data_IF_310431845570
#
_entry.id   IF_310431845570
#
_cell.length_a   1.000
_cell.length_b   1.000
_cell.length_c   1.000
_cell.angle_alpha   90.00
_cell.angle_beta   90.00
_cell.angle_gamma   90.00
#
_symmetry.space_group_name_H-M   'P 1'
#
loop_
_entity.id
_entity.type
_entity.pdbx_description
1 polymer ?
#
# COMPACT_ATOMS: atom_id res chain seq x y z
N UNK A 1 28.75 68.55 39.57
CA UNK A 1 28.91 69.28 38.12
C UNK A 1 30.59 68.15 37.82
N UNK A 2 30.92 68.14 36.71
CA UNK A 2 31.80 67.36 35.94
C UNK A 2 32.70 66.87 36.85
N UNK A 3 33.60 65.62 36.34
CA UNK A 3 34.62 64.98 35.55
C UNK A 3 34.13 64.40 35.29
N UNK A 4 34.25 64.44 33.82
CA UNK A 4 34.44 63.65 32.46
C UNK A 4 36.39 63.49 32.62
N UNK A 5 36.32 61.46 32.61
CA UNK A 5 37.88 61.51 31.79
C UNK A 5 37.55 60.61 30.52
N UNK A 6 38.29 60.96 29.50
CA UNK A 6 38.23 60.24 28.49
C UNK A 6 39.40 59.14 28.47
N UNK A 7 39.75 58.25 28.45
CA UNK A 7 40.61 57.29 27.77
C UNK A 7 40.37 56.52 26.92
N UNK A 8 41.13 56.63 25.78
CA UNK A 8 40.68 56.07 24.41
C UNK A 8 42.05 55.17 24.35
N UNK A 9 41.62 54.45 23.42
CA UNK A 9 42.20 53.75 22.20
C UNK A 9 43.66 53.26 22.75
N UNK A 10 43.48 52.04 23.04
CA UNK A 10 45.23 50.78 22.20
C UNK A 10 44.51 49.61 22.40
N UNK A 11 43.88 49.32 20.89
CA UNK A 11 44.58 48.51 19.95
C UNK A 11 44.94 47.02 19.92
N UNK A 12 44.33 46.37 19.12
CA UNK A 12 44.47 45.43 18.14
C UNK A 12 45.15 43.70 18.99
N UNK A 13 44.10 43.06 18.66
CA UNK A 13 44.61 41.34 18.16
C UNK A 13 45.35 40.27 19.40
N UNK A 14 44.60 39.89 19.63
CA UNK A 14 44.77 38.13 19.52
C UNK A 14 43.81 37.72 18.39
N UNK A 15 44.46 37.37 16.83
CA UNK A 15 43.29 36.71 16.09
C UNK A 15 43.66 35.34 15.97
N UNK A 16 43.12 34.79 16.09
CA UNK A 16 42.57 32.95 15.55
C UNK A 16 43.21 32.02 15.93
N UNK A 17 42.71 31.11 15.98
CA UNK A 17 43.18 29.64 16.54
C UNK A 17 42.52 29.02 17.35
N UNK A 18 41.02 29.22 17.36
CA UNK A 18 41.00 27.59 17.50
C UNK A 18 39.57 27.76 16.77
N UNK A 19 39.04 27.46 15.74
CA UNK A 19 37.93 26.45 15.45
C UNK A 19 38.72 25.24 15.51
N UNK A 20 39.01 24.25 16.73
CA UNK A 20 39.31 22.85 16.99
C UNK A 20 37.81 22.38 16.68
N UNK A 21 37.49 21.79 16.07
CA UNK A 21 36.11 21.53 15.76
C UNK A 21 35.71 20.54 16.84
N UNK A 22 34.76 20.83 17.54
CA UNK A 22 33.95 20.14 18.39
C UNK A 22 33.65 19.12 17.16
N UNK A 23 33.59 17.40 17.39
CA UNK A 23 33.47 16.51 16.66
C UNK A 23 31.66 17.08 17.05
N UNK A 24 30.80 17.86 15.76
CA UNK A 24 29.90 17.92 15.92
C UNK A 24 29.49 16.22 15.60
N UNK A 25 28.66 15.38 17.00
CA UNK A 25 27.96 14.30 16.84
C UNK A 25 27.80 14.12 15.60
N UNK A 26 27.04 12.92 15.01
CA UNK A 26 26.51 12.52 13.81
C UNK A 26 24.90 13.63 13.69
N UNK A 27 24.74 14.35 12.75
CA UNK A 27 23.77 15.20 12.56
C UNK A 27 23.16 14.67 12.08
N UNK A 28 21.62 14.32 11.72
CA UNK A 28 20.49 13.62 11.01
C UNK A 28 20.81 14.13 9.69
N UNK A 29 21.21 15.45 9.19
CA UNK A 29 21.43 15.74 7.63
C UNK A 29 22.17 14.54 7.12
N UNK A 30 23.22 15.14 7.83
CA UNK A 30 24.51 14.47 7.32
C UNK A 30 24.67 12.46 7.13
N UNK A 31 23.71 12.14 7.73
CA UNK A 31 23.00 10.42 7.72
C UNK A 31 22.28 10.65 6.46
N UNK A 32 21.48 11.30 6.28
CA UNK A 32 20.57 11.07 5.31
C UNK A 32 21.34 11.33 4.34
N UNK A 33 22.56 12.15 4.34
CA UNK A 33 23.26 12.71 2.87
C UNK A 33 23.77 11.63 2.62
N UNK A 34 24.43 10.78 3.23
CA UNK A 34 25.33 9.24 3.08
C UNK A 34 24.36 8.43 2.69
N UNK A 35 23.48 8.42 3.16
CA UNK A 35 22.31 7.51 2.57
C UNK A 35 21.81 7.97 1.17
N UNK A 36 20.97 8.67 1.21
CA UNK A 36 20.92 9.36 0.08
C UNK A 36 21.78 9.34 -1.19
N UNK A 37 23.52 9.64 -1.17
CA UNK A 37 23.95 8.77 -2.16
C UNK A 37 24.55 7.70 -2.57
N UNK A 38 23.72 6.54 -1.33
CA UNK A 38 23.84 5.08 -1.70
C UNK A 38 22.41 4.68 -2.21
N UNK A 39 21.51 5.63 -1.80
CA UNK A 39 20.40 5.41 -2.79
C UNK A 39 20.34 5.79 -4.49
N UNK A 40 20.82 6.99 -4.69
CA UNK A 40 20.97 7.91 -6.03
C UNK A 40 21.96 6.34 -6.48
N UNK A 41 22.57 6.13 -6.47
CA UNK A 41 23.95 4.98 -6.73
C UNK A 41 22.90 3.67 -7.14
N UNK A 42 21.68 3.32 -6.10
CA UNK A 42 21.18 2.03 -6.60
C UNK A 42 21.15 1.13 -4.98
N UNK A 43 22.01 1.39 -4.24
CA UNK A 43 22.51 0.77 -3.32
C UNK A 43 21.42 0.96 -2.41
N UNK A 44 20.26 0.37 -2.81
CA UNK A 44 18.86 0.60 -1.63
C UNK A 44 19.48 -0.10 0.01
N UNK A 45 19.98 -1.21 -0.14
CA UNK A 45 19.49 -2.21 1.08
C UNK A 45 20.98 -1.62 1.55
N UNK A 46 22.22 -1.16 1.08
CA UNK A 46 22.97 -0.28 2.15
C UNK A 46 22.85 1.65 2.06
N UNK A 47 21.68 1.96 2.12
CA UNK A 47 21.16 2.85 2.37
C UNK A 47 20.27 3.06 3.42
N UNK A 48 19.76 1.90 3.95
CA UNK A 48 18.66 1.72 5.04
C UNK A 48 19.45 1.86 6.48
N UNK A 49 20.51 1.45 6.67
CA UNK A 49 21.30 1.93 7.94
C UNK A 49 21.54 3.59 8.37
N UNK A 50 22.20 4.41 7.26
CA UNK A 50 21.81 5.70 7.01
C UNK A 50 20.39 6.33 7.45
N UNK A 51 19.65 6.40 6.72
CA UNK A 51 17.83 6.70 7.04
C UNK A 51 17.38 6.09 8.34
N UNK A 52 17.80 5.06 8.70
CA UNK A 52 17.03 4.95 10.18
C UNK A 52 18.31 5.80 11.20
N UNK A 53 19.35 5.73 10.64
CA UNK A 53 20.21 6.53 11.75
C UNK A 53 19.99 7.87 12.11
N UNK A 54 19.67 8.29 10.52
CA UNK A 54 18.99 10.04 10.70
C UNK A 54 17.89 10.15 11.11
N UNK A 55 16.89 9.09 11.11
CA UNK A 55 15.45 8.57 11.83
C UNK A 55 15.40 8.85 13.05
N UNK A 56 16.84 8.28 13.88
CA UNK A 56 16.85 7.94 15.20
C UNK A 56 18.04 9.46 15.91
N UNK A 57 18.12 9.66 15.45
CA UNK A 57 18.74 11.46 15.72
C UNK A 57 17.88 12.49 15.53
N UNK A 58 17.05 12.16 14.52
CA UNK A 58 15.62 13.17 14.44
C UNK A 58 14.73 12.81 14.43
N UNK A 59 13.27 12.88 15.47
CA UNK A 59 12.69 11.88 15.28
C UNK A 59 11.55 12.45 14.22
N UNK A 60 11.08 13.79 13.79
CA UNK A 60 10.91 14.33 12.88
C UNK A 60 11.36 14.55 11.32
N UNK A 61 12.48 13.70 11.08
CA UNK A 61 12.78 13.96 9.91
C UNK A 61 12.06 13.19 8.63
N UNK A 62 11.13 14.15 8.23
CA UNK A 62 10.18 13.21 7.43
C UNK A 62 10.86 12.89 5.83
N UNK A 63 12.30 13.54 5.12
CA UNK A 63 12.63 13.16 4.01
C UNK A 63 13.04 11.58 4.24
N UNK A 64 14.11 11.54 5.56
CA UNK A 64 14.41 10.50 5.82
C UNK A 64 13.24 9.22 5.52
N UNK A 65 12.37 9.10 6.75
CA UNK A 65 11.39 8.10 6.26
C UNK A 65 10.96 8.10 5.25
N UNK A 66 10.60 8.97 4.40
CA UNK A 66 10.27 8.96 2.96
C UNK A 66 11.33 8.03 2.13
N UNK A 67 12.60 8.42 2.16
CA UNK A 67 13.63 8.07 1.53
C UNK A 67 14.06 6.14 2.28
N UNK A 68 13.72 5.84 3.46
CA UNK A 68 13.32 4.73 3.92
C UNK A 68 12.85 3.93 3.30
N UNK A 69 11.24 4.47 3.38
CA UNK A 69 10.55 3.58 2.58
C UNK A 69 10.31 3.23 1.19
N UNK A 70 11.00 4.58 0.37
CA UNK A 70 11.24 4.23 -0.91
C UNK A 70 12.35 3.29 -1.33
N UNK A 71 13.45 2.65 -0.30
CA UNK A 71 14.10 2.12 -0.59
C UNK A 71 13.87 0.78 -0.52
N UNK A 72 13.13 0.56 0.64
CA UNK A 72 12.08 -0.51 0.88
C UNK A 72 11.67 -0.68 -0.06
N UNK A 73 10.29 0.13 -0.92
CA UNK A 73 9.65 0.18 -2.51
C UNK A 73 10.71 -0.91 -3.25
N UNK A 74 12.49 -0.08 -3.37
CA UNK A 74 12.99 -0.35 -4.75
C UNK A 74 13.39 -2.30 -4.35
N UNK A 75 13.38 -2.02 -3.15
CA UNK A 75 13.89 -3.61 -2.61
C UNK A 75 12.53 -4.87 -2.89
N UNK A 76 11.12 -4.45 -2.97
CA UNK A 76 10.22 -5.11 -2.67
C UNK A 76 9.88 -5.65 -1.69
N UNK A 77 10.23 -5.10 -0.92
CA UNK A 77 10.10 -5.13 0.68
C UNK A 77 8.72 -4.20 0.84
N UNK A 78 7.44 -4.93 0.28
CA UNK A 78 6.44 -3.54 0.44
C UNK A 78 5.75 -3.75 1.80
N UNK A 79 6.10 -4.32 2.67
CA UNK A 79 5.37 -4.24 4.12
C UNK A 79 6.37 -3.27 4.96
N UNK A 80 7.21 -3.35 4.69
CA UNK A 80 8.58 -2.70 5.60
C UNK A 80 8.50 -1.27 4.97
N UNK A 81 7.96 -1.00 3.54
CA UNK A 81 7.93 0.50 3.02
C UNK A 81 7.07 1.07 3.99
N UNK A 82 5.52 0.81 4.40
CA UNK A 82 4.67 0.85 5.29
C UNK A 82 4.86 2.06 5.94
N UNK A 83 5.28 1.14 7.13
CA UNK A 83 5.48 2.09 8.31
C UNK A 83 6.13 3.60 8.30
N UNK A 84 7.62 3.49 7.98
CA UNK A 84 8.44 5.21 7.05
C UNK A 84 7.20 5.83 6.59
N UNK A 85 6.92 5.33 5.32
CA UNK A 85 5.99 5.98 4.98
C UNK A 85 4.56 7.06 5.40
N UNK A 86 4.15 6.33 6.33
CA UNK A 86 2.99 6.71 6.88
C UNK A 86 3.62 7.67 7.89
N UNK A 87 4.49 7.66 8.66
CA UNK A 87 5.21 8.58 9.69
C UNK A 87 5.51 10.28 8.71
N UNK A 88 5.87 9.58 7.59
CA UNK A 88 6.56 10.62 6.41
C UNK A 88 5.43 11.37 6.16
N UNK A 89 3.99 10.83 5.30
CA UNK A 89 3.15 11.12 5.22
C UNK A 89 2.29 12.34 6.19
N UNK A 90 2.64 11.89 7.66
CA UNK A 90 2.01 12.64 8.61
C UNK A 90 2.90 14.01 9.03
N UNK A 91 3.78 13.72 8.69
CA UNK A 91 4.56 15.09 8.90
C UNK A 91 5.24 15.98 7.66
N UNK A 92 4.24 15.67 6.75
CA UNK A 92 4.86 16.28 5.50
C UNK A 92 3.49 17.38 5.24
N UNK A 93 3.96 18.53 4.65
CA UNK A 93 3.43 19.42 3.82
C UNK A 93 2.34 18.80 2.95
N UNK A 94 1.17 19.00 2.25
CA UNK A 94 0.43 18.89 1.50
C UNK A 94 0.87 18.48 0.17
N UNK A 95 1.45 19.24 -0.65
CA UNK A 95 2.14 18.84 -1.96
C UNK A 95 3.44 18.01 -1.72
N UNK A 96 3.56 17.53 -0.76
CA UNK A 96 4.94 16.48 -0.54
C UNK A 96 3.70 14.59 -0.22
N UNK A 97 2.62 15.13 0.37
CA UNK A 97 1.80 13.87 0.87
C UNK A 97 1.11 13.27 -0.33
N UNK A 98 0.97 13.67 -1.61
CA UNK A 98 0.56 13.63 -2.42
C UNK A 98 1.56 12.39 -3.57
N UNK A 99 2.60 12.70 -3.15
CA UNK A 99 4.02 11.95 -3.76
C UNK A 99 4.01 10.59 -2.75
N UNK A 100 4.00 11.07 -1.29
CA UNK A 100 3.91 10.14 -0.41
C UNK A 100 2.78 8.84 -0.36
N UNK A 101 1.29 9.22 -0.90
CA UNK A 101 0.25 8.73 -1.22
C UNK A 101 0.48 7.86 -2.15
N UNK A 102 0.96 8.03 -3.37
CA UNK A 102 1.69 7.24 -4.11
C UNK A 102 2.86 6.23 -3.77
N UNK A 103 3.55 6.52 -2.98
CA UNK A 103 4.23 5.15 -2.83
C UNK A 103 3.92 4.37 -1.65
N UNK A 104 2.86 4.86 -0.76
CA UNK A 104 2.16 3.98 0.16
C UNK A 104 1.27 3.39 -0.70
N UNK A 105 0.44 3.70 -1.94
CA UNK A 105 -0.55 2.85 -2.91
C UNK A 105 0.58 1.74 -3.42
N UNK A 106 1.23 2.04 -3.94
CA UNK A 106 2.33 1.31 -4.38
C UNK A 106 2.39 -0.04 -3.32
N UNK A 107 3.22 0.55 -2.05
CA UNK A 107 3.77 -0.47 -0.78
C UNK A 107 2.53 -1.31 -0.76
N UNK A 108 1.07 -0.71 -0.56
CA UNK A 108 0.19 -1.71 -0.19
C UNK A 108 -0.70 -2.67 -1.39
N UNK A 109 -0.39 -1.81 -2.75
CA UNK A 109 -0.46 -2.78 -3.84
C UNK A 109 0.07 -3.99 -3.89
N UNK A 110 1.41 -3.88 -3.85
CA UNK A 110 2.18 -4.62 -3.50
C UNK A 110 2.63 -5.79 -2.51
N UNK A 111 2.30 -5.20 -1.81
CA UNK A 111 1.86 -6.33 -0.34
C UNK A 111 0.63 -7.03 -0.92
N UNK A 112 -0.37 -6.71 -1.32
CA UNK A 112 -1.68 -7.51 -1.47
C UNK A 112 -1.34 -8.36 -3.04
N UNK A 113 -0.71 -7.58 -3.69
CA UNK A 113 -0.42 -8.76 -5.30
C UNK A 113 0.74 -10.56 -4.06
N UNK A 114 1.49 -9.73 -3.27
CA UNK A 114 2.21 -10.88 -2.79
C UNK A 114 1.50 -11.78 -2.21
N UNK A 115 0.78 -11.25 -1.24
CA UNK A 115 -0.38 -12.05 -0.71
C UNK A 115 -1.05 -13.04 -0.85
N UNK A 116 -1.85 -12.43 -1.83
CA UNK A 116 -2.27 -13.00 -3.11
C UNK A 116 -1.98 -14.18 -3.45
N UNK A 117 -0.51 -14.08 -3.87
CA UNK A 117 0.48 -15.47 -4.34
C UNK A 117 0.45 -16.26 -3.25
N UNK A 118 0.06 -16.17 -1.66
CA UNK A 118 0.94 -17.00 -0.91
C UNK A 118 -0.89 -17.69 -0.95
N UNK A 119 -1.67 -17.48 -0.88
CA UNK A 119 -3.34 -17.78 -0.62
C UNK A 119 -4.04 -16.81 0.60
N UNK A 120 -3.64 -16.08 0.78
CA UNK A 120 -3.58 -14.98 1.45
C UNK A 120 -4.84 -13.82 1.28
N UNK A 121 -5.80 -14.20 1.28
CA UNK A 121 -6.40 -13.54 0.12
C UNK A 121 -7.11 -12.50 0.96
N UNK A 122 -7.66 -12.68 2.45
CA UNK A 122 -7.94 -11.90 3.12
C UNK A 122 -7.21 -10.54 3.09
N UNK A 123 -6.02 -10.81 3.70
CA UNK A 123 -4.80 -10.43 3.59
C UNK A 123 -5.02 -8.97 2.56
N UNK A 124 -4.96 -9.80 1.40
CA UNK A 124 -4.57 -9.14 0.24
C UNK A 124 -5.97 -8.00 -0.51
N UNK A 125 -7.16 -7.95 0.29
CA UNK A 125 -8.23 -7.54 0.28
C UNK A 125 -7.88 -6.07 1.48
N UNK A 126 -7.79 -6.57 2.27
CA UNK A 126 -7.66 -5.70 3.50
C UNK A 126 -6.21 -4.74 2.80
N UNK A 127 -5.13 -5.18 2.34
CA UNK A 127 -4.21 -4.08 1.86
C UNK A 127 -4.77 -3.26 0.53
N UNK A 128 -5.35 -4.19 -0.43
CA UNK A 128 -5.94 -3.35 -1.85
C UNK A 128 -7.30 -2.64 -1.52
N UNK A 129 -7.88 -2.53 -0.24
CA UNK A 129 -8.74 -1.32 0.58
C UNK A 129 -8.08 -0.37 0.37
N UNK A 130 -6.88 -0.26 1.72
CA UNK A 130 -6.05 0.52 2.02
C UNK A 130 -5.13 1.42 1.18
N UNK A 131 -5.23 0.44 -0.29
CA UNK A 131 -4.58 1.28 -1.61
C UNK A 131 -5.69 2.21 -2.13
N UNK A 132 -6.52 1.09 -1.86
CA UNK A 132 -8.22 2.44 -2.66
C UNK A 132 -8.04 3.25 -2.21
N UNK A 133 -7.75 3.53 -0.39
CA UNK A 133 -8.71 4.95 0.13
C UNK A 133 -7.42 5.54 -0.09
N UNK A 134 -6.06 5.58 -0.53
CA UNK A 134 -5.54 6.19 -1.28
C UNK A 134 -5.61 6.38 -2.41
N UNK A 135 -5.65 5.64 -3.54
CA UNK A 135 -6.06 5.97 -4.86
C UNK A 135 -7.69 5.24 -5.32
N UNK A 136 -8.77 6.19 -4.72
CA UNK A 136 -10.37 5.75 -5.21
C UNK A 136 -10.41 4.88 -6.61
N UNK A 137 -9.80 5.86 -7.37
CA UNK A 137 -9.88 5.39 -9.11
C UNK A 137 -8.81 4.55 -10.07
N UNK A 138 -7.90 4.28 -8.64
CA UNK A 138 -7.28 3.27 -9.46
C UNK A 138 -8.20 2.00 -10.40
N UNK A 139 -8.15 1.91 -11.49
CA UNK A 139 -8.91 1.08 -12.28
C UNK A 139 -8.12 -0.39 -11.98
N UNK A 140 -6.76 -0.58 -11.77
CA UNK A 140 -6.08 -1.41 -11.73
C UNK A 140 -6.05 -2.31 -10.16
N UNK A 141 -6.38 -1.37 -8.98
CA UNK A 141 -6.67 -1.52 -7.78
C UNK A 141 -7.82 -2.40 -7.72
N UNK A 142 -8.92 -1.89 -8.57
CA UNK A 142 -10.20 -2.15 -8.42
C UNK A 142 -10.40 -3.46 -9.02
N UNK A 143 -9.56 -3.92 -10.35
CA UNK A 143 -9.75 -5.13 -10.75
C UNK A 143 -8.95 -6.20 -9.79
N UNK A 144 -7.92 -5.91 -9.53
CA UNK A 144 -7.15 -6.69 -8.33
C UNK A 144 -8.14 -7.21 -7.40
N UNK A 145 -9.17 -6.10 -6.85
CA UNK A 145 -9.66 -6.56 -5.54
C UNK A 145 -10.87 -7.59 -5.74
N UNK A 146 -11.59 -7.25 -6.85
CA UNK A 146 -12.34 -8.03 -7.39
C UNK A 146 -11.82 -9.41 -8.13
N UNK A 147 -10.97 -9.64 -8.39
CA UNK A 147 -10.63 -10.95 -8.70
C UNK A 147 -10.01 -11.47 -7.38
N UNK A 148 -9.19 -10.63 -6.72
CA UNK A 148 -8.95 -11.30 -5.19
C UNK A 148 -10.15 -11.99 -4.77
N UNK A 149 -11.44 -11.40 -4.16
CA UNK A 149 -12.63 -11.76 -3.53
C UNK A 149 -12.75 -12.65 -4.63
N UNK A 150 -13.25 -12.98 -6.18
CA UNK A 150 -13.51 -14.41 -6.54
C UNK A 150 -12.84 -15.56 -6.09
N UNK A 151 -11.89 -15.20 -6.42
CA UNK A 151 -10.34 -15.88 -5.92
C UNK A 151 -10.87 -16.70 -4.26
N UNK A 152 -11.39 -15.36 -3.11
CA UNK A 152 -11.68 -16.10 -2.14
C UNK A 152 -13.00 -16.65 -1.98
N UNK A 153 -13.75 -16.35 -2.50
CA UNK A 153 -15.12 -16.85 -2.48
C UNK A 153 -14.93 -18.06 -3.50
N UNK A 154 -14.36 -18.42 -4.01
CA UNK A 154 -13.75 -20.03 -4.33
C UNK A 154 -13.36 -20.73 -3.65
N UNK A 155 -12.39 -20.35 -2.93
CA UNK A 155 -11.46 -21.20 -1.40
C UNK A 155 -12.96 -21.13 -0.45
N UNK A 156 -13.57 -20.13 0.14
CA UNK A 156 -14.59 -20.64 1.27
C UNK A 156 -15.88 -21.62 0.50
N UNK A 157 -16.07 -21.53 -0.56
CA UNK A 157 -16.97 -22.06 -1.30
C UNK A 157 -16.57 -23.84 -1.21
N UNK A 158 -15.46 -24.00 -1.58
CA UNK A 158 -14.51 -25.37 -1.60
C UNK A 158 -14.51 -25.57 0.21
N UNK A 159 -13.94 -24.50 0.76
CA UNK A 159 -14.14 -25.19 2.42
C UNK A 159 -15.34 -25.36 2.85
N UNK A 160 -16.29 -25.37 2.23
CA UNK A 160 -18.18 -25.51 2.68
C UNK A 160 -18.41 -23.89 3.37
N UNK A 161 -17.75 -23.37 3.27
CA UNK A 161 -18.19 -21.69 4.12
C UNK A 161 -19.08 -21.06 3.09
N UNK A 162 -20.33 -21.17 2.69
CA UNK A 162 -21.24 -21.03 1.93
C UNK A 162 -21.86 -19.56 1.87
N UNK A 163 -21.84 -19.12 3.20
CA UNK A 163 -22.27 -17.66 3.88
C UNK A 163 -20.84 -16.45 3.69
N UNK A 164 -19.94 -17.15 3.63
CA UNK A 164 -18.70 -15.87 3.67
C UNK A 164 -18.36 -16.12 2.02
N UNK A 165 -18.74 -17.52 1.57
CA UNK A 165 -18.36 -17.10 -0.02
C UNK A 165 -18.99 -16.52 -0.75
N UNK A 166 -20.45 -16.76 -0.37
CA UNK A 166 -21.92 -15.76 -1.07
C UNK A 166 -21.53 -14.44 -0.72
N UNK A 167 -21.08 -13.69 0.23
CA UNK A 167 -20.59 -12.20 0.86
C UNK A 167 -19.61 -11.77 -0.09
N UNK A 168 -18.28 -12.91 -0.41
CA UNK A 168 -17.71 -12.57 -1.37
C UNK A 168 -17.66 -12.44 -2.71
N UNK A 169 -18.89 -12.99 -3.12
CA UNK A 169 -19.13 -12.99 -4.39
C UNK A 169 -19.74 -12.20 -5.04
N UNK A 170 -20.76 -11.69 -3.79
CA UNK A 170 -21.73 -10.58 -3.64
C UNK A 170 -21.05 -9.28 -3.60
N UNK A 171 -20.11 -9.22 -3.08
CA UNK A 171 -18.86 -7.73 -3.27
C UNK A 171 -18.23 -8.08 -4.96
N UNK A 172 -17.72 -8.90 -4.86
CA UNK A 172 -16.84 -9.22 -6.34
C UNK A 172 -17.47 -8.60 -7.68
N UNK A 173 -19.01 -9.02 -7.70
CA UNK A 173 -20.10 -8.43 -8.77
C UNK A 173 -20.89 -6.70 -8.75
N UNK A 174 -20.27 -6.14 -7.55
CA UNK A 174 -20.50 -5.23 -7.54
C UNK A 174 -18.81 -4.67 -7.83
N UNK A 175 -17.93 -5.01 -7.58
CA UNK A 175 -16.61 -4.31 -7.95
C UNK A 175 -16.47 -4.40 -9.32
N UNK A 176 -17.22 -5.89 -9.96
CA UNK A 176 -16.92 -6.04 -11.41
C UNK A 176 -18.28 -6.28 -11.67
N UNK A 177 -19.11 -5.69 -12.68
CA UNK A 177 -20.44 -5.53 -12.61
C UNK A 177 -20.55 -6.33 -13.80
N UNK A 178 -19.67 -6.64 -14.87
CA UNK A 178 -19.43 -7.50 -16.12
C UNK A 178 -18.47 -8.43 -16.11
N UNK A 179 -18.26 -8.97 -15.15
CA UNK A 179 -17.32 -10.23 -15.32
C UNK A 179 -18.37 -11.59 -14.50
N UNK A 180 -18.11 -12.62 -15.90
CA UNK A 180 -18.28 -13.74 -16.20
C UNK A 180 -18.14 -14.20 -14.89
N UNK A 181 -17.41 -14.68 -14.53
CA UNK A 181 -16.64 -15.84 -13.78
C UNK A 181 -16.85 -15.07 -11.83
N UNK A 182 -17.04 -13.84 -11.74
CA UNK A 182 -17.47 -13.44 -10.41
C UNK A 182 -19.22 -13.76 -10.56
N UNK A 183 -20.01 -13.81 -11.59
CA UNK A 183 -21.59 -14.18 -11.64
C UNK A 183 -21.89 -15.77 -11.23
N UNK A 184 -20.62 -16.55 -12.12
CA UNK A 184 -20.69 -17.68 -12.61
C UNK A 184 -20.33 -18.38 -10.82
N UNK A 185 -19.36 -17.82 -10.11
CA UNK A 185 -19.34 -18.05 -8.76
C UNK A 185 -19.97 -17.68 -7.67
N UNK A 186 -20.81 -16.71 -7.77
CA UNK A 186 -22.24 -16.09 -7.27
C UNK A 186 -23.09 -17.25 -7.16
N UNK A 187 -23.74 -17.69 -8.55
CA UNK A 187 -24.38 -18.71 -8.71
C UNK A 187 -24.30 -19.96 -8.34
N UNK A 188 -22.91 -20.46 -8.07
CA UNK A 188 -22.21 -21.83 -7.53
C UNK A 188 -22.85 -21.67 -6.43
N UNK A 189 -22.55 -20.75 -5.42
CA UNK A 189 -22.50 -20.29 -4.30
C UNK A 189 -24.10 -20.29 -3.51
N UNK A 190 -24.84 -19.69 -4.40
CA UNK A 190 -26.26 -19.48 -3.73
C UNK A 190 -27.26 -21.04 -4.32
N UNK A 191 -26.57 -21.81 -5.35
CA UNK A 191 -26.33 -23.50 -5.56
C UNK A 191 -26.54 -24.12 -4.44
N UNK A 192 -25.56 -24.24 -3.83
CA UNK A 192 -25.00 -24.42 -2.52
C UNK A 192 -25.70 -24.30 -1.57
N UNK A 193 -26.49 -23.03 -1.28
CA UNK A 193 -27.03 -22.46 -0.27
C UNK A 193 -28.35 -22.83 -0.48
N UNK A 194 -28.77 -23.50 -1.77
CA UNK A 194 -30.43 -23.85 -1.72
C UNK A 194 -31.48 -22.72 -2.61
N UNK A 195 -30.95 -21.58 -2.57
CA UNK A 195 -31.20 -20.50 -3.75
C UNK A 195 -31.18 -20.18 -4.51
N UNK A 196 -31.78 -21.23 -4.86
CA UNK A 196 -32.35 -21.93 -6.70
C UNK A 196 -32.86 -20.70 -7.39
N UNK A 197 -33.51 -19.91 -7.00
CA UNK A 197 -34.08 -18.78 -8.00
C UNK A 197 -33.37 -17.71 -7.85
N UNK A 198 -32.40 -17.70 -7.60
CA UNK A 198 -31.16 -16.60 -6.94
C UNK A 198 -30.17 -16.84 -7.89
N UNK A 199 -29.60 -18.12 -7.77
CA UNK A 199 -28.96 -18.87 -8.76
C UNK A 199 -29.04 -18.55 -10.30
N UNK A 200 -30.58 -19.21 -10.30
CA UNK A 200 -30.91 -18.86 -11.72
C UNK A 200 -30.70 -17.85 -12.15
N UNK A 201 -31.50 -16.64 -11.35
CA UNK A 201 -31.54 -15.07 -11.71
C UNK A 201 -29.79 -14.90 -12.28
N UNK A 202 -28.96 -15.57 -11.33
CA UNK A 202 -27.40 -14.74 -11.14
C UNK A 202 -26.76 -15.54 -12.65
N UNK A 203 -27.25 -16.98 -12.74
CA UNK A 203 -26.71 -17.40 -14.03
C UNK A 203 -27.27 -16.80 -15.19
N UNK A 204 -28.21 -16.19 -15.54
CA UNK A 204 -29.08 -15.59 -16.70
C UNK A 204 -28.71 -14.26 -16.92
N UNK A 205 -28.15 -13.71 -15.67
CA UNK A 205 -26.96 -12.52 -15.83
C UNK A 205 -25.49 -12.93 -16.60
N UNK A 206 -24.88 -13.89 -15.87
CA UNK A 206 -23.81 -14.59 -16.15
C UNK A 206 -23.96 -14.72 -18.02
N UNK A 207 -24.80 -15.40 -18.81
CA UNK A 207 -25.13 -15.70 -20.09
C UNK A 207 -25.40 -14.66 -20.45
N UNK A 208 -26.14 -13.10 -19.77
CA UNK A 208 -26.03 -11.65 -20.57
C UNK A 208 -24.72 -11.18 -21.05
N UNK A 209 -23.89 -11.36 -20.37
CA UNK A 209 -22.32 -11.16 -20.33
C UNK A 209 -21.67 -12.11 -21.50
N UNK A 210 -21.84 -13.19 -21.38
CA UNK A 210 -21.26 -14.07 -22.52
C UNK A 210 -22.29 -15.47 -22.64
N UNK A 211 -23.04 -15.20 -23.81
CA UNK A 211 -24.44 -16.16 -24.57
C UNK A 211 -23.55 -17.45 -24.60
N UNK A 212 -22.12 -17.08 -24.84
CA UNK A 212 -21.10 -18.42 -24.97
C UNK A 212 -20.85 -19.41 -23.86
N UNK A 213 -20.61 -19.12 -22.63
CA UNK A 213 -20.42 -19.61 -21.92
C UNK A 213 -21.27 -21.39 -21.62
N UNK A 214 -20.13 -22.00 -21.69
CA UNK A 214 -20.08 -23.59 -21.48
C UNK A 214 -20.99 -23.49 -20.35
N UNK A 215 -20.15 -22.81 -19.22
CA UNK A 215 -20.30 -23.06 -17.93
C UNK A 215 -21.27 -22.66 -17.63
N UNK A 216 -22.01 -21.37 -17.89
CA UNK A 216 -23.20 -20.99 -17.48
C UNK A 216 -24.31 -21.41 -17.76
N UNK A 217 -24.27 -22.12 -19.03
CA UNK A 217 -25.42 -23.29 -19.51
C UNK A 217 -25.46 -24.06 -18.85
N UNK A 218 -24.09 -24.75 -18.30
CA UNK A 218 -23.96 -26.18 -17.62
C UNK A 218 -24.61 -25.78 -16.19
N UNK A 219 -24.40 -24.93 -16.06
CA UNK A 219 -25.40 -24.38 -14.50
C UNK A 219 -26.30 -24.26 -14.38
N UNK A 220 -27.14 -23.34 -15.55
CA UNK A 220 -28.56 -23.29 -15.66
C UNK A 220 -29.19 -24.76 -15.90
N UNK A 221 -28.55 -25.81 -16.63
CA UNK A 221 -29.01 -27.24 -16.84
C UNK A 221 -29.25 -27.76 -16.11
N UNK A 222 -28.22 -28.03 -14.63
CA UNK A 222 -28.08 -28.20 -13.77
C UNK A 222 -29.43 -27.93 -12.58
N UNK A 223 -29.48 -26.01 -12.51
CA UNK A 223 -30.82 -25.32 -11.92
C UNK A 223 -31.78 -26.36 -12.46
N UNK A 224 -32.13 -26.62 -13.45
CA UNK A 224 -33.55 -26.91 -14.10
C UNK A 224 -33.93 -28.28 -13.54
N UNK A 225 -32.76 -28.94 -13.60
CA UNK A 225 -32.85 -30.83 -12.69
C UNK A 225 -33.11 -30.80 -11.28
N UNK A 226 -33.12 -29.64 -10.34
CA UNK A 226 -33.38 -29.77 -9.11
C UNK A 226 -34.72 -28.79 -8.78
N UNK A 227 -35.70 -28.78 -9.82
CA UNK A 227 -36.99 -28.65 -9.42
C UNK A 227 -37.86 -29.51 -9.74
#
# INVERSE_FOLDING_TARGET
MKTVNCLALTILALFLISCAGLPMGPNAQSEFEKGLALYNDGQYENALPYFKKATEIDQEFARAYMYMGRSYLNLEKWADAIPPLWKAFRMSPEETTKEIGNDLFKAFFGKALSEFKKGNYQGAIDDLREGLKLKPQSAEATRELGRTLIAFGTQLLSDGKIMEALSSFKEAVKVLPDNLEAYLGLARAFFKDGEFMEALDTVRKALKIDPGSDDARSMLLELFRQK
#
